data_IF_182689781308
#
_entry.id   IF_182689781308
#
_cell.length_a   1.000
_cell.length_b   1.000
_cell.length_c   1.000
_cell.angle_alpha   90.00
_cell.angle_beta   90.00
_cell.angle_gamma   90.00
#
_symmetry.space_group_name_H-M   'P 1'
#
loop_
_entity.id
_entity.type
_entity.pdbx_description
1 polymer ?
#
# COMPACT_ATOMS: atom_id res chain seq x y z
N UNK A 1 -1.41 -6.72 -6.98
CA UNK A 1 -1.18 -7.31 -6.03
C UNK A 1 -0.14 -6.11 -5.49
N UNK A 2 0.04 -6.10 -4.14
CA UNK A 2 0.28 -4.98 -3.47
C UNK A 2 1.10 -5.12 -2.26
N UNK A 3 2.05 -4.16 -1.86
CA UNK A 3 2.97 -4.36 -0.40
C UNK A 3 2.88 -3.32 -0.03
N UNK A 4 2.69 -3.70 1.31
CA UNK A 4 2.40 -2.43 2.77
C UNK A 4 3.68 -2.51 3.19
N UNK A 5 4.44 -1.35 3.40
CA UNK A 5 5.38 -0.98 4.06
C UNK A 5 4.55 -0.93 5.31
N UNK A 6 4.73 -1.43 6.33
CA UNK A 6 4.15 -1.06 8.20
C UNK A 6 4.99 -0.24 8.59
N UNK A 7 5.85 -0.02 8.08
CA UNK A 7 6.86 0.69 9.11
C UNK A 7 6.94 2.83 8.52
N UNK A 8 6.58 2.68 7.51
CA UNK A 8 6.22 4.23 7.03
C UNK A 8 4.88 3.68 6.60
N UNK A 9 4.32 3.04 6.91
CA UNK A 9 2.47 3.24 6.27
C UNK A 9 2.31 3.85 5.13
N UNK A 10 3.23 3.20 3.98
CA UNK A 10 3.19 3.29 2.68
C UNK A 10 2.70 1.98 1.76
N UNK A 11 1.73 2.43 1.06
CA UNK A 11 1.10 1.40 0.18
C UNK A 11 1.66 0.68 -1.29
N UNK A 12 2.31 0.17 -1.71
CA UNK A 12 2.89 0.14 -3.06
C UNK A 12 2.21 -0.26 -3.86
N UNK A 13 1.65 -0.44 -4.74
CA UNK A 13 1.11 -1.23 -6.00
C UNK A 13 2.10 -1.81 -7.27
N UNK A 14 2.32 -3.11 -7.25
CA UNK A 14 3.78 -3.81 -8.21
C UNK A 14 2.65 -3.76 -9.44
N UNK A 15 1.51 -2.99 -9.60
CA UNK A 15 0.81 -3.51 -11.23
C UNK A 15 1.54 -1.87 -11.97
N UNK A 16 1.86 -1.52 -11.13
CA UNK A 16 2.73 -0.06 -11.60
C UNK A 16 3.70 0.48 -11.13
N UNK A 17 4.61 -0.33 -10.70
CA UNK A 17 5.87 0.18 -10.01
C UNK A 17 6.77 0.28 -11.14
N UNK A 18 7.38 2.08 -10.59
CA UNK A 18 8.56 2.92 -11.66
C UNK A 18 9.61 2.77 -10.78
N UNK A 19 10.73 2.80 -11.45
CA UNK A 19 11.93 2.39 -11.63
C UNK A 19 12.24 3.52 -10.10
N UNK A 20 11.98 4.60 -10.10
CA UNK A 20 12.31 5.47 -8.43
C UNK A 20 11.27 4.94 -7.32
N UNK A 21 11.01 3.97 -7.21
CA UNK A 21 9.89 3.28 -6.55
C UNK A 21 10.78 2.48 -5.75
N UNK A 22 11.70 2.89 -4.85
CA UNK A 22 12.16 1.88 -3.79
C UNK A 22 11.35 1.28 -2.38
N UNK A 23 11.19 0.19 -2.77
CA UNK A 23 10.39 -1.27 -1.78
C UNK A 23 11.03 -1.07 -0.56
N UNK A 24 11.60 -0.83 0.59
CA UNK A 24 12.38 -1.62 1.26
C UNK A 24 12.18 -2.68 1.96
N UNK A 25 13.33 -3.72 1.59
CA UNK A 25 13.33 -5.02 1.87
C UNK A 25 12.54 -5.48 2.98
N UNK A 26 11.57 -6.52 2.44
CA UNK A 26 10.51 -7.43 3.63
C UNK A 26 11.43 -7.83 4.55
N UNK A 27 11.27 -7.54 5.99
CA UNK A 27 12.05 -8.74 6.64
C UNK A 27 11.01 -10.30 7.07
N UNK A 28 11.58 -11.04 7.44
CA UNK A 28 11.57 -12.80 6.97
C UNK A 28 10.26 -12.88 7.75
N UNK A 29 10.10 -12.10 8.95
CA UNK A 29 9.03 -11.99 9.89
C UNK A 29 7.42 -11.85 10.32
N UNK A 30 7.72 -10.79 9.12
CA UNK A 30 6.90 -9.71 8.79
C UNK A 30 6.22 -10.07 6.90
N UNK A 31 5.65 -11.55 7.10
CA UNK A 31 5.12 -12.31 5.59
C UNK A 31 3.74 -11.59 5.29
N UNK A 32 2.55 -11.29 6.31
CA UNK A 32 2.02 -10.08 6.11
C UNK A 32 1.78 -8.84 5.35
N UNK A 33 2.92 -8.27 4.69
CA UNK A 33 3.13 -6.95 3.90
C UNK A 33 2.50 -7.45 2.27
N UNK A 34 2.39 -8.58 1.83
CA UNK A 34 2.31 -9.11 0.51
C UNK A 34 0.35 -9.11 0.92
N UNK A 35 -0.19 -8.03 -0.11
CA UNK A 35 -1.99 -8.74 -0.48
C UNK A 35 -2.48 -8.43 -1.74
N UNK A 36 -3.56 -9.61 -1.79
CA UNK A 36 -3.94 -9.71 -2.96
C UNK A 36 -5.09 -8.34 -2.89
N UNK A 37 -5.83 -8.02 -4.16
CA UNK A 37 -6.86 -7.15 -4.15
C UNK A 37 -7.67 -6.75 -2.94
N UNK A 38 -8.31 -7.84 -2.72
CA UNK A 38 -9.12 -8.01 -1.89
C UNK A 38 -8.74 -8.05 -0.29
N UNK A 39 -7.44 -9.06 -0.34
CA UNK A 39 -7.10 -8.62 1.21
C UNK A 39 -6.39 -7.18 1.33
N UNK A 40 -6.09 -6.18 0.44
CA UNK A 40 -5.54 -4.72 0.96
C UNK A 40 -7.57 -3.79 0.88
N UNK A 41 -8.44 -3.98 -0.25
CA UNK A 41 -9.84 -3.49 0.66
C UNK A 41 -9.78 -3.64 1.98
N UNK A 42 -9.57 -4.85 2.75
CA UNK A 42 -10.00 -5.42 4.08
C UNK A 42 -9.28 -5.01 4.70
N UNK A 43 -7.84 -4.71 4.54
CA UNK A 43 -6.49 -4.26 5.24
C UNK A 43 -7.27 -2.15 5.30
N UNK A 44 -7.12 -1.96 4.17
CA UNK A 44 -7.70 -0.60 4.52
C UNK A 44 -9.26 0.18 4.79
N UNK A 45 -9.89 -1.09 4.47
CA UNK A 45 -11.02 -0.50 5.24
C UNK A 45 -11.11 -0.69 7.13
N UNK A 46 -10.14 -1.27 7.77
CA UNK A 46 -9.50 -1.28 9.51
C UNK A 46 -9.00 0.20 9.57
N UNK A 47 -10.34 0.68 10.52
CA UNK A 47 -9.79 2.37 11.06
C UNK A 47 -8.42 2.39 11.79
N UNK A 48 -7.73 1.37 11.88
CA UNK A 48 -6.61 1.35 12.23
C UNK A 48 -5.48 1.97 11.22
N UNK A 49 -5.85 1.53 10.02
CA UNK A 49 -4.86 1.71 8.84
C UNK A 49 -4.87 3.02 7.67
N UNK A 50 -6.26 3.50 8.79
CA UNK A 50 -7.12 4.90 7.81
C UNK A 50 -5.46 5.59 7.71
N UNK A 51 -4.04 5.54 8.35
CA UNK A 51 -2.96 6.43 8.24
C UNK A 51 -1.65 6.09 6.99
N UNK A 52 -2.48 4.68 6.41
CA UNK A 52 -1.58 4.17 5.50
C UNK A 52 -1.85 5.28 3.96
N UNK A 53 -0.28 5.42 3.36
CA UNK A 53 -0.91 6.25 1.99
C UNK A 53 -0.05 5.50 0.65
N UNK A 54 -0.99 5.51 0.18
CA UNK A 54 0.00 5.41 -1.47
C UNK A 54 1.26 5.89 -1.66
N UNK A 55 2.16 4.98 -2.46
CA UNK A 55 3.88 5.43 -2.57
C UNK A 55 3.42 6.65 -3.78
N UNK A 56 4.24 7.58 -3.43
CA UNK A 56 4.63 8.58 -4.48
C UNK A 56 4.87 8.67 -5.70
N UNK A 57 5.61 7.42 -6.14
CA UNK A 57 5.87 7.10 -7.49
C UNK A 57 4.59 5.96 -8.05
N UNK A 58 4.43 4.59 -7.59
CA UNK A 58 3.84 4.15 -7.69
C UNK A 58 2.18 3.91 -7.88
N UNK A 59 1.59 5.12 -6.98
CA UNK A 59 0.44 5.61 -6.41
C UNK A 59 0.54 6.86 -6.73
N UNK A 60 0.90 7.91 -7.25
CA UNK A 60 0.90 9.21 -6.96
C UNK A 60 -0.23 9.67 -6.50
N UNK A 61 -1.60 9.58 -7.01
CA UNK A 61 -2.99 9.72 -6.89
C UNK A 61 -3.70 9.88 -5.56
N UNK A 62 -2.89 9.00 -4.71
CA UNK A 62 -2.65 8.35 -3.35
C UNK A 62 -2.33 8.36 -2.18
N UNK A 63 -0.92 9.67 -2.42
CA UNK A 63 0.36 9.79 -1.97
C UNK A 63 -0.46 11.13 -0.66
N UNK A 64 -0.92 11.52 -1.21
CA UNK A 64 -1.32 12.90 -0.47
C UNK A 64 -2.90 12.38 0.19
N UNK A 65 -3.96 11.29 -0.73
CA UNK A 65 -5.15 11.23 0.05
C UNK A 65 -5.44 9.74 0.52
N UNK A 66 -6.36 10.13 0.94
CA UNK A 66 -6.85 8.75 2.16
C UNK A 66 -7.13 7.63 0.88
N UNK A 67 -6.45 6.45 0.89
CA UNK A 67 -6.49 5.76 0.96
C UNK A 67 -7.87 4.18 0.65
N UNK A 68 -8.36 4.66 1.71
CA UNK A 68 -10.01 3.87 1.49
C UNK A 68 -10.71 4.53 0.53
N UNK A 69 -10.29 5.08 -0.81
CA UNK A 69 -10.90 5.83 -2.02
C UNK A 69 -10.65 4.98 -2.97
N UNK A 70 -9.53 3.90 -2.77
CA UNK A 70 -8.52 3.52 -3.99
C UNK A 70 -9.84 2.48 -4.71
N UNK A 71 -10.75 1.80 -3.66
CA UNK A 71 -11.82 0.76 -4.42
C UNK A 71 -12.98 1.07 -4.63
N UNK A 72 -13.03 2.44 -4.62
CA UNK A 72 -14.64 3.27 -4.18
C UNK A 72 -15.27 3.48 -5.78
N UNK A 73 -15.79 2.25 -6.83
CA UNK A 73 -16.36 2.41 -7.72
C UNK A 73 -17.62 3.71 -8.05
#
# INVERSE_FOLDING_TARGET
MWIVDLDNKVVHDLTRTQYECHIPKIPKDRRKKIFTEIGMQHFLADPMNKEYRGCRFCMPDYYEFDMTSIFKT
#
